data_IF_993487401752
#
_entry.id   IF_993487401752
#
_cell.length_a   1.000
_cell.length_b   1.000
_cell.length_c   1.000
_cell.angle_alpha   90.00
_cell.angle_beta   90.00
_cell.angle_gamma   90.00
#
_symmetry.space_group_name_H-M   'P 1'
#
loop_
_entity.id
_entity.type
_entity.pdbx_description
1 polymer ?
#
# COMPACT_ATOMS: atom_id res chain seq x y z
N UNK A 1 22.58 -11.41 0.77
CA UNK A 1 20.57 -10.66 0.95
C UNK A 1 20.77 -9.84 1.25
N UNK A 2 20.02 -8.67 0.45
CA UNK A 2 20.51 -7.33 0.85
C UNK A 2 19.83 -7.18 2.47
N UNK A 3 20.80 -6.41 3.34
CA UNK A 3 20.29 -5.65 4.54
C UNK A 3 19.02 -5.32 4.67
N UNK A 4 17.77 -5.33 4.36
CA UNK A 4 16.69 -4.71 3.92
C UNK A 4 15.89 -5.59 5.28
N UNK A 5 15.27 -5.00 6.65
CA UNK A 5 14.66 -5.11 8.10
C UNK A 5 12.91 -5.41 7.37
N UNK A 6 12.74 -4.62 6.64
CA UNK A 6 10.92 -4.64 6.56
C UNK A 6 11.39 -3.91 5.16
N UNK A 7 10.00 -3.97 4.91
CA UNK A 7 9.63 -3.69 3.54
C UNK A 7 7.56 -3.05 3.37
N UNK A 8 7.69 -1.74 3.23
CA UNK A 8 6.00 -1.61 3.69
C UNK A 8 5.52 -0.87 2.16
N UNK A 9 4.54 -1.74 1.00
CA UNK A 9 4.04 -1.60 0.42
C UNK A 9 2.84 -0.09 0.71
N UNK A 10 2.53 0.86 -0.49
CA UNK A 10 1.89 1.50 0.01
C UNK A 10 1.27 1.74 -1.41
N UNK A 11 -0.09 2.95 -1.67
CA UNK A 11 -0.45 3.00 -2.82
C UNK A 11 0.33 2.78 -3.78
N UNK A 12 1.40 3.57 -4.39
CA UNK A 12 2.03 3.96 -5.33
C UNK A 12 3.88 4.04 -4.68
N UNK A 13 3.59 3.65 -3.64
CA UNK A 13 5.65 3.77 -3.09
C UNK A 13 5.82 2.63 -2.17
N UNK A 14 7.34 2.32 -1.75
CA UNK A 14 7.19 1.59 -1.19
C UNK A 14 8.65 1.93 -0.12
N UNK A 15 8.64 1.37 0.41
CA UNK A 15 9.42 2.57 1.92
C UNK A 15 10.00 1.05 2.68
N UNK A 16 11.21 1.11 2.31
CA UNK A 16 12.49 -0.05 2.88
C UNK A 16 13.17 0.33 3.94
N UNK A 17 13.23 -0.13 4.94
CA UNK A 17 14.00 -0.23 6.06
C UNK A 17 15.29 -0.89 6.02
N UNK A 18 16.16 0.08 5.76
CA UNK A 18 17.72 -1.04 6.06
C UNK A 18 18.21 -0.98 7.41
N UNK A 19 19.17 -2.26 7.79
CA UNK A 19 19.77 -2.31 8.87
C UNK A 19 21.49 -1.56 8.83
N UNK A 20 21.53 -1.02 7.66
CA UNK A 20 22.84 -0.11 8.28
C UNK A 20 22.71 1.16 6.96
N UNK A 21 21.88 1.70 7.66
CA UNK A 21 21.24 2.80 6.37
C UNK A 21 22.69 3.84 5.95
N UNK A 22 23.21 3.83 6.91
CA UNK A 22 24.87 4.88 6.26
C UNK A 22 25.88 4.29 5.34
N UNK A 23 25.56 3.07 4.98
CA UNK A 23 26.32 2.18 4.40
C UNK A 23 25.51 1.96 2.87
N UNK A 24 24.44 1.38 3.28
CA UNK A 24 23.61 0.99 2.30
C UNK A 24 22.78 1.83 1.23
N UNK A 25 22.50 2.85 1.81
CA UNK A 25 21.40 3.93 0.84
C UNK A 25 21.21 4.23 -0.28
N UNK A 26 23.01 4.55 -0.44
CA UNK A 26 23.01 4.73 -2.21
C UNK A 26 23.25 3.55 -2.89
N UNK A 27 23.59 2.26 -2.63
CA UNK A 27 23.59 1.30 -3.25
C UNK A 27 22.59 0.50 -3.53
N UNK A 28 21.52 0.59 -2.43
CA UNK A 28 20.45 0.20 -2.23
C UNK A 28 19.35 1.25 -3.45
N UNK A 29 19.45 2.58 -3.41
CA UNK A 29 18.36 3.19 -4.11
C UNK A 29 18.58 2.81 -5.85
N UNK A 30 19.96 3.01 -6.12
CA UNK A 30 20.54 2.55 -7.60
C UNK A 30 20.23 0.82 -7.86
N UNK A 31 20.15 0.05 -7.11
CA UNK A 31 18.73 -0.85 -7.29
C UNK A 31 18.00 -1.20 -7.20
N UNK A 32 17.02 -0.41 -6.24
CA UNK A 32 15.78 -0.42 -6.56
C UNK A 32 15.02 0.35 -7.25
N UNK A 33 15.52 1.29 -8.07
CA UNK A 33 15.66 2.38 -9.43
C UNK A 33 15.81 1.24 -10.42
N UNK A 34 16.72 0.14 -10.69
CA UNK A 34 16.79 -0.48 -11.75
C UNK A 34 15.75 -1.46 -11.56
N UNK A 35 15.64 -2.17 -10.40
CA UNK A 35 14.40 -3.36 -10.33
C UNK A 35 13.17 -2.37 -10.77
N UNK A 36 12.68 -1.29 -10.18
CA UNK A 36 11.38 -0.50 -10.68
C UNK A 36 11.59 -0.55 -11.70
N UNK A 37 12.23 -0.32 -12.71
CA UNK A 37 12.44 0.06 -14.43
C UNK A 37 12.31 -1.30 -15.00
N UNK A 38 13.01 -1.99 -14.83
CA UNK A 38 12.58 -3.35 -15.25
C UNK A 38 11.55 -4.16 -14.94
N UNK A 39 10.89 -4.24 -13.51
CA UNK A 39 9.64 -4.61 -13.20
C UNK A 39 8.62 -4.30 -13.79
N UNK A 40 7.83 -5.77 -14.41
CA UNK A 40 6.72 -5.43 -15.01
C UNK A 40 5.61 -5.97 -14.31
N UNK A 41 3.98 -4.58 -14.53
CA UNK A 41 2.89 -4.35 -13.74
C UNK A 41 2.40 -5.93 -13.66
N UNK A 42 2.95 -6.51 -12.38
CA UNK A 42 2.23 -8.39 -12.40
C UNK A 42 0.13 -7.51 -11.44
N UNK A 43 -0.54 -8.29 -12.62
CA UNK A 43 -2.09 -8.25 -11.89
C UNK A 43 -1.94 -9.16 -10.82
N UNK A 44 -1.67 -9.24 -9.47
CA UNK A 44 -1.57 -10.01 -8.44
C UNK A 44 -3.14 -10.76 -8.59
N UNK A 45 -2.95 -12.22 -8.35
CA UNK A 45 -4.19 -13.09 -8.01
C UNK A 45 -5.17 -12.60 -7.06
N UNK A 46 -6.42 -11.83 -7.64
CA UNK A 46 -7.13 -11.52 -6.37
C UNK A 46 -7.72 -12.48 -5.55
N UNK A 47 -7.89 -11.91 -4.35
CA UNK A 47 -8.33 -13.05 -3.12
C UNK A 47 -9.64 -12.30 -2.80
N UNK A 48 -10.76 -12.67 -3.21
CA UNK A 48 -12.39 -12.37 -2.56
C UNK A 48 -12.22 -12.40 -1.28
N UNK A 49 -12.30 -11.44 -0.41
CA UNK A 49 -12.42 -11.77 0.82
C UNK A 49 -13.95 -10.62 1.43
N UNK A 50 -14.40 -11.55 1.68
CA UNK A 50 -16.26 -10.72 2.20
C UNK A 50 -15.98 -10.41 3.85
N UNK A 51 -16.37 -9.40 3.80
CA UNK A 51 -16.50 -8.62 5.11
C UNK A 51 -18.02 -8.02 5.12
N UNK A 52 -18.36 -8.64 6.25
CA UNK A 52 -19.24 -8.57 6.52
C UNK A 52 -19.52 -6.93 6.87
N UNK A 53 -20.24 -6.11 6.70
CA UNK A 53 -20.49 -4.36 7.09
C UNK A 53 -22.10 -4.59 7.75
N UNK A 54 -22.95 -3.94 8.84
CA UNK A 54 -23.95 -3.17 9.05
C UNK A 54 -23.85 -2.05 8.69
N UNK A 55 -24.61 -1.41 8.11
CA UNK A 55 -25.23 -0.10 7.12
C UNK A 55 -25.88 0.75 8.20
N UNK A 56 -25.84 1.95 8.13
CA UNK A 56 -26.14 2.74 8.88
C UNK A 56 -25.76 3.22 10.86
N UNK A 57 -24.64 2.23 10.96
CA UNK A 57 -24.08 2.10 12.38
C UNK A 57 -24.25 3.53 13.08
N UNK A 58 -24.91 3.66 13.67
CA UNK A 58 -24.82 4.60 15.09
C UNK A 58 -23.48 4.57 15.98
N UNK A 59 -22.86 3.45 15.51
CA UNK A 59 -21.50 3.35 16.28
C UNK A 59 -20.41 4.00 16.12
N UNK A 60 -20.43 5.50 14.98
CA UNK A 60 -19.68 6.51 14.94
C UNK A 60 -20.43 7.20 15.18
N UNK A 61 -20.60 7.64 16.26
CA UNK A 61 -20.95 9.50 17.00
C UNK A 61 -18.90 10.32 16.78
N UNK A 62 -19.09 10.17 15.87
CA UNK A 62 -17.84 10.59 14.80
C UNK A 62 -18.87 11.11 13.67
N UNK A 63 -19.06 12.59 13.76
CA UNK A 63 -19.76 13.24 12.60
C UNK A 63 -19.23 12.78 11.49
N UNK A 64 -19.92 12.30 10.08
CA UNK A 64 -19.41 12.01 9.12
C UNK A 64 -20.19 11.57 8.45
N UNK A 65 -21.73 11.44 8.82
CA UNK A 65 -22.96 11.20 7.79
C UNK A 65 -23.23 12.25 6.83
N UNK A 66 -23.07 12.10 5.68
CA UNK A 66 -23.42 13.41 4.73
C UNK A 66 -23.22 12.61 3.46
N UNK A 67 -24.11 11.60 2.61
CA UNK A 67 -24.49 11.84 1.57
C UNK A 67 -23.63 11.17 0.41
N UNK A 68 -23.94 9.84 -0.29
CA UNK A 68 -23.77 9.31 -1.74
C UNK A 68 -25.19 8.52 -1.79
N UNK A 69 -25.97 9.22 -2.52
CA UNK A 69 -27.01 7.87 -3.35
C UNK A 69 -27.43 8.69 -4.50
N UNK A 70 -26.65 9.30 -4.94
CA UNK A 70 -26.72 9.74 -6.64
C UNK A 70 -27.15 8.69 -7.25
N UNK A 71 -28.22 8.56 -7.46
CA UNK A 71 -29.00 7.62 -8.61
C UNK A 71 -28.34 8.21 -10.07
N UNK A 72 -28.09 7.14 -10.75
CA UNK A 72 -27.79 7.32 -12.27
C UNK A 72 -29.14 7.31 -13.00
N UNK A 73 -28.76 8.08 -13.52
CA UNK A 73 -29.80 7.91 -14.51
C UNK A 73 -29.21 7.27 -15.87
#
# INVERSE_FOLDING_TARGET
MPNVVEAIPGMNNITVILREPQTLALDAIERLQRWWEESEALEPDSRSVEIPVIYGGRRRAGSGGGGTAQRFE
#
